data_IF_583446965953
#
_entry.id   IF_583446965953
#
_cell.length_a   1.000
_cell.length_b   1.000
_cell.length_c   1.000
_cell.angle_alpha   90.00
_cell.angle_beta   90.00
_cell.angle_gamma   90.00
#
_symmetry.space_group_name_H-M   'P 1'
#
loop_
_entity.id
_entity.type
_entity.pdbx_description
1 polymer ?
#
# COMPACT_ATOMS: atom_id res chain seq x y z
N UNK A 1 -20.46 -35.61 -0.39
CA UNK A 1 -21.00 -34.01 -0.68
C UNK A 1 -21.78 -33.95 -1.57
N UNK A 2 -22.64 -32.60 -1.53
CA UNK A 2 -24.10 -32.55 -1.77
C UNK A 2 -23.47 -31.26 -2.02
N UNK A 3 -23.09 -31.62 -3.60
CA UNK A 3 -22.80 -30.10 -4.46
C UNK A 3 -23.85 -28.99 -4.22
N UNK A 4 -23.33 -27.78 -5.34
CA UNK A 4 -24.46 -26.85 -5.07
C UNK A 4 -25.43 -27.01 -5.69
N UNK A 5 -26.21 -26.40 -5.46
CA UNK A 5 -27.88 -26.90 -6.35
C UNK A 5 -27.93 -25.93 -7.59
N UNK A 6 -27.30 -24.65 -7.98
CA UNK A 6 -26.98 -24.12 -9.26
C UNK A 6 -25.53 -23.99 -8.92
N UNK A 7 -24.91 -23.81 -10.48
CA UNK A 7 -23.35 -23.47 -10.83
C UNK A 7 -23.59 -22.33 -11.86
N UNK A 8 -22.44 -20.94 -11.36
CA UNK A 8 -22.42 -19.88 -12.35
C UNK A 8 -20.80 -20.01 -12.80
N UNK A 9 -20.44 -19.48 -14.05
CA UNK A 9 -19.28 -20.05 -14.05
C UNK A 9 -18.65 -18.18 -13.55
N UNK A 10 -17.44 -18.47 -13.45
CA UNK A 10 -16.50 -17.90 -12.21
C UNK A 10 -16.25 -16.76 -12.54
N UNK A 11 -16.53 -16.41 -14.27
CA UNK A 11 -16.60 -14.35 -14.62
C UNK A 11 -17.61 -14.01 -14.01
N UNK A 12 -18.83 -14.83 -14.28
CA UNK A 12 -20.16 -14.44 -13.51
C UNK A 12 -20.32 -13.60 -12.30
N UNK A 13 -19.82 -15.11 -11.49
CA UNK A 13 -19.38 -14.48 -9.71
C UNK A 13 -18.40 -13.30 -9.94
N UNK A 14 -17.21 -13.02 -10.85
CA UNK A 14 -16.27 -12.04 -10.48
C UNK A 14 -16.84 -10.50 -10.71
N UNK A 15 -17.71 -10.67 -11.70
CA UNK A 15 -18.36 -9.21 -12.33
C UNK A 15 -19.63 -9.24 -11.69
N UNK A 16 -20.62 -10.16 -10.74
CA UNK A 16 -21.18 -9.94 -9.75
C UNK A 16 -21.14 -9.21 -8.47
N UNK A 17 -19.63 -9.72 -8.15
CA UNK A 17 -19.21 -9.29 -7.17
C UNK A 17 -18.35 -7.60 -7.05
N UNK A 18 -17.64 -7.54 -8.40
CA UNK A 18 -17.40 -5.84 -8.92
C UNK A 18 -18.53 -5.12 -8.80
N UNK A 19 -19.71 -5.05 -9.59
CA UNK A 19 -21.03 -4.38 -9.18
C UNK A 19 -21.34 -4.26 -8.21
N UNK A 20 -21.41 -5.29 -6.55
CA UNK A 20 -21.53 -5.03 -5.44
C UNK A 20 -21.21 -4.62 -4.51
N UNK A 21 -19.91 -4.64 -5.12
CA UNK A 21 -18.57 -4.28 -3.77
C UNK A 21 -18.22 -2.99 -4.02
N UNK A 22 -17.87 -2.43 -3.01
CA UNK A 22 -17.25 -0.43 -3.17
C UNK A 22 -15.90 -0.88 -2.02
N UNK A 23 -14.88 0.31 -2.55
CA UNK A 23 -13.75 0.77 -1.71
C UNK A 23 -14.86 1.05 -0.58
N UNK A 24 -14.11 1.32 0.76
CA UNK A 24 -14.80 1.75 1.87
C UNK A 24 -14.20 3.06 1.99
N UNK A 25 -14.55 4.20 2.36
CA UNK A 25 -14.31 5.48 2.87
C UNK A 25 -12.94 5.34 3.32
N UNK A 26 -11.96 5.96 2.85
CA UNK A 26 -10.21 6.67 3.35
C UNK A 26 -11.10 7.16 5.09
N UNK A 27 -10.16 6.98 5.63
CA UNK A 27 -9.98 7.66 7.16
C UNK A 27 -8.61 7.69 7.84
N UNK A 28 -8.29 9.11 9.06
CA UNK A 28 -6.78 9.02 9.04
C UNK A 28 -7.01 8.78 10.41
N UNK A 29 -5.75 7.70 10.28
CA UNK A 29 -5.50 6.46 11.43
C UNK A 29 -4.24 6.83 11.98
N UNK A 30 -3.79 6.67 13.08
CA UNK A 30 -2.46 6.65 13.82
C UNK A 30 -1.71 5.82 12.93
N UNK A 31 -0.27 6.44 12.91
CA UNK A 31 1.20 5.77 12.57
C UNK A 31 1.02 4.44 13.24
N UNK A 32 0.81 4.18 13.81
CA UNK A 32 1.09 2.56 14.51
C UNK A 32 0.09 1.35 14.29
N UNK A 33 -1.23 2.11 13.99
CA UNK A 33 -2.09 1.51 13.50
C UNK A 33 -1.94 1.03 12.12
N UNK A 34 -1.34 1.62 10.84
CA UNK A 34 -1.51 1.49 9.45
C UNK A 34 -0.80 0.10 9.44
N UNK A 35 -0.16 -0.89 9.56
CA UNK A 35 -0.37 -1.67 9.02
C UNK A 35 -1.35 -2.65 8.85
N UNK A 36 -0.96 -3.13 7.98
CA UNK A 36 -2.09 -4.33 6.99
C UNK A 36 -3.25 -2.98 6.37
N UNK A 37 -2.99 -1.73 6.37
CA UNK A 37 -4.44 -0.74 5.44
C UNK A 37 -3.49 -1.33 4.07
N UNK A 38 -4.40 0.10 3.67
CA UNK A 38 -3.95 -0.06 2.06
C UNK A 38 -3.91 1.74 2.10
N UNK A 39 -2.86 2.38 1.56
CA UNK A 39 -2.89 3.60 1.79
C UNK A 39 -3.80 4.08 0.71
N UNK A 40 -4.88 5.57 0.77
CA UNK A 40 -5.33 6.17 0.19
C UNK A 40 -4.90 7.22 -0.63
N UNK A 41 -3.96 7.49 -0.60
CA UNK A 41 -2.84 8.68 -1.40
C UNK A 41 -1.83 8.36 -1.44
N UNK A 42 -0.77 8.57 -2.28
CA UNK A 42 0.55 8.76 -2.78
C UNK A 42 1.48 9.31 -1.57
N UNK A 43 2.04 8.88 -0.93
CA UNK A 43 3.15 9.10 -0.29
C UNK A 43 4.39 10.13 -0.53
N UNK A 44 4.68 10.97 -0.77
CA UNK A 44 5.64 11.71 -1.07
C UNK A 44 6.51 12.10 0.08
N UNK A 45 8.34 12.03 -0.13
CA UNK A 45 8.85 12.51 0.82
C UNK A 45 9.09 14.11 0.62
N UNK A 46 8.88 15.20 1.79
CA UNK A 46 8.98 16.20 1.97
C UNK A 46 9.98 16.92 1.84
N UNK A 47 11.14 16.25 2.25
CA UNK A 47 12.76 16.51 2.52
C UNK A 47 13.58 15.30 1.49
N UNK A 48 14.72 15.75 1.81
CA UNK A 48 16.05 14.51 1.62
C UNK A 48 16.15 14.61 2.79
N UNK A 49 16.50 12.90 2.79
CA UNK A 49 16.88 12.39 4.06
C UNK A 49 18.24 11.86 3.30
N UNK A 50 20.08 12.04 4.40
CA UNK A 50 20.00 12.57 4.56
C UNK A 50 19.49 13.93 3.58
N UNK A 51 19.25 15.29 4.50
CA UNK A 51 19.00 16.87 3.59
C UNK A 51 20.18 17.57 2.99
N UNK A 52 21.64 16.58 3.36
CA UNK A 52 23.55 17.61 3.23
C UNK A 52 24.08 16.08 3.13
N UNK A 53 25.28 16.69 1.85
CA UNK A 53 26.22 15.52 2.26
C UNK A 53 27.26 15.42 3.34
N UNK A 54 26.61 13.55 3.31
CA UNK A 54 27.79 13.30 4.87
C UNK A 54 28.65 11.64 4.22
N UNK A 55 29.57 11.79 5.02
CA UNK A 55 30.25 10.43 4.69
C UNK A 55 29.39 9.18 5.06
N UNK A 56 29.04 8.22 4.63
CA UNK A 56 29.23 6.58 5.26
C UNK A 56 30.11 6.20 5.92
N UNK A 57 31.60 6.99 6.12
CA UNK A 57 32.31 6.41 6.67
C UNK A 57 33.22 7.16 7.69
N UNK A 58 34.10 6.32 8.45
CA UNK A 58 35.16 7.29 9.50
C UNK A 58 36.22 7.46 8.41
N UNK A 59 37.00 8.99 8.45
CA UNK A 59 37.65 9.11 7.78
C UNK A 59 38.38 10.64 7.69
N UNK A 60 39.32 11.21 6.74
CA UNK A 60 39.02 12.30 6.47
C UNK A 60 38.46 13.09 5.46
N UNK A 61 38.02 13.78 4.42
CA UNK A 61 37.74 14.58 3.57
C UNK A 61 38.77 15.02 3.23
N UNK A 62 39.24 14.64 2.41
CA UNK A 62 40.55 15.18 1.63
C UNK A 62 40.31 16.03 -0.37
N UNK A 63 41.02 16.81 -0.63
CA UNK A 63 41.02 17.14 -1.83
C UNK A 63 42.67 16.52 -2.63
N UNK A 64 42.04 16.22 -4.07
CA UNK A 64 43.23 15.95 -4.80
C UNK A 64 43.57 17.07 -5.58
#
# INVERSE_FOLDING_TARGET
MRGFAERADVEEVERFLAEHTATLPAEPVPLRDCSGRILAEAVRAAVDVPGFDRSAMDGYAVRG
#
